data_IF_024189959267
#
_entry.id   IF_024189959267
#
_cell.length_a   1.000
_cell.length_b   1.000
_cell.length_c   1.000
_cell.angle_alpha   90.00
_cell.angle_beta   90.00
_cell.angle_gamma   90.00
#
_symmetry.space_group_name_H-M   'P 1'
#
loop_
_entity.id
_entity.type
_entity.pdbx_description
1 polymer ?
#
# COMPACT_ATOMS: atom_id res chain seq x y z
N UNK A 1 2.74 14.78 5.03
CA UNK A 1 2.96 13.50 5.39
C UNK A 1 1.51 13.05 4.77
N UNK A 2 0.20 13.59 5.66
CA UNK A 2 -1.15 13.22 5.46
C UNK A 2 -1.53 13.37 3.97
N UNK A 3 -1.20 14.36 2.83
CA UNK A 3 -2.02 14.05 1.47
C UNK A 3 -1.17 13.52 0.49
N UNK A 4 0.00 12.63 1.07
CA UNK A 4 1.12 12.13 0.34
C UNK A 4 0.89 10.61 0.28
N UNK A 5 -0.08 10.06 1.04
CA UNK A 5 -0.70 8.32 1.32
C UNK A 5 -1.41 7.90 0.25
N UNK A 6 -2.45 9.36 0.19
CA UNK A 6 -2.98 8.99 -1.83
C UNK A 6 -2.51 9.04 -2.66
N UNK A 7 -1.90 10.79 -2.72
CA UNK A 7 -1.50 10.98 -4.08
C UNK A 7 0.38 11.54 -3.90
N UNK A 8 1.44 10.76 -4.34
CA UNK A 8 2.59 11.45 -4.25
C UNK A 8 2.90 12.60 -4.61
N UNK A 9 3.15 13.72 -4.45
CA UNK A 9 3.36 15.02 -5.20
C UNK A 9 4.90 15.12 -6.17
N UNK A 10 5.15 13.93 -6.10
CA UNK A 10 6.61 13.51 -6.59
C UNK A 10 6.45 12.18 -6.89
N UNK A 11 7.13 11.67 -8.11
CA UNK A 11 7.36 10.54 -8.47
C UNK A 11 8.68 10.71 -9.59
N UNK A 12 9.67 10.37 -8.33
CA UNK A 12 11.08 9.78 -8.77
C UNK A 12 11.73 8.99 -8.69
N UNK A 13 11.96 7.65 -9.31
CA UNK A 13 12.10 6.67 -8.96
C UNK A 13 14.05 6.46 -9.18
N UNK A 14 14.23 7.24 -9.30
CA UNK A 14 15.91 7.38 -9.19
C UNK A 14 16.64 7.56 -7.61
N UNK A 15 16.06 8.37 -6.98
CA UNK A 15 16.45 8.50 -5.91
C UNK A 15 16.08 7.69 -4.84
N UNK A 16 16.79 7.24 -3.25
CA UNK A 16 16.35 6.56 -2.50
C UNK A 16 14.83 7.12 -2.38
N UNK A 17 14.19 5.78 -1.80
CA UNK A 17 12.50 5.61 -1.20
C UNK A 17 12.92 6.93 -0.09
N UNK A 18 11.57 7.83 -0.29
CA UNK A 18 11.38 8.95 0.66
C UNK A 18 9.82 8.08 1.91
N UNK A 19 10.05 8.74 2.98
CA UNK A 19 9.13 8.47 3.74
C UNK A 19 7.52 8.31 3.53
N UNK A 20 7.31 9.28 2.70
CA UNK A 20 6.03 9.46 2.09
C UNK A 20 5.82 8.65 0.81
N UNK A 21 6.79 8.02 0.31
CA UNK A 21 6.66 6.76 -0.91
C UNK A 21 6.33 5.72 -0.29
N UNK A 22 6.86 5.47 1.39
CA UNK A 22 6.73 3.86 2.13
C UNK A 22 5.52 3.32 2.34
N UNK A 23 4.80 5.21 2.92
CA UNK A 23 3.25 5.25 3.27
C UNK A 23 2.47 5.02 2.52
N UNK A 24 2.91 5.83 0.92
CA UNK A 24 1.83 5.03 -0.06
C UNK A 24 1.73 4.06 -0.52
N UNK A 25 3.11 3.33 -0.41
CA UNK A 25 3.14 1.97 -1.05
C UNK A 25 2.25 0.89 0.08
N UNK A 26 2.54 1.55 1.34
CA UNK A 26 1.72 0.23 2.41
C UNK A 26 0.85 0.56 2.17
N UNK A 27 -0.13 1.58 2.27
CA UNK A 27 -1.64 1.89 1.98
C UNK A 27 -2.42 1.16 0.77
N UNK A 28 -1.82 1.23 -0.44
CA UNK A 28 -2.27 0.27 -1.67
C UNK A 28 -1.88 -0.92 -1.35
N UNK A 29 -0.92 -1.65 -0.70
CA UNK A 29 -1.00 -2.92 -0.33
C UNK A 29 -2.07 -3.29 0.70
N UNK A 30 -2.71 -3.08 1.21
CA UNK A 30 -3.58 -3.21 2.38
C UNK A 30 -5.09 -3.62 1.86
N UNK A 31 -5.35 -4.86 1.63
CA UNK A 31 -6.48 -4.90 1.14
C UNK A 31 -7.07 -5.70 2.89
N UNK A 32 -8.37 -4.87 3.21
CA UNK A 32 -9.10 -4.94 4.03
C UNK A 32 -8.14 -5.37 5.49
N UNK A 33 -7.91 -6.18 6.40
CA UNK A 33 -6.98 -6.45 7.47
C UNK A 33 -5.74 -7.24 7.11
N UNK A 34 -5.79 -7.52 5.68
CA UNK A 34 -4.44 -8.42 5.41
C UNK A 34 -3.48 -7.61 4.32
N UNK A 35 -2.11 -8.27 4.11
CA UNK A 35 -0.94 -6.97 3.20
C UNK A 35 -1.41 -8.04 1.96
N UNK A 36 -1.87 -7.97 1.07
CA UNK A 36 -2.08 -8.28 0.25
C UNK A 36 -0.91 -8.47 -1.29
N UNK A 37 -0.60 -9.64 -2.03
CA UNK A 37 0.17 -9.18 -2.64
C UNK A 37 -0.25 -7.88 -3.89
N UNK A 38 0.42 -7.12 -4.49
CA UNK A 38 0.15 -6.01 -5.47
C UNK A 38 -0.98 -6.90 -6.47
N UNK A 39 -0.20 -8.00 -7.13
CA UNK A 39 -1.21 -8.63 -8.21
C UNK A 39 -2.70 -9.10 -7.69
N UNK A 40 -3.47 -9.84 -6.41
CA UNK A 40 -4.00 -9.61 -5.88
C UNK A 40 -4.71 -8.94 -5.74
N UNK A 41 -4.35 -7.76 -5.55
CA UNK A 41 -5.02 -5.92 -4.96
C UNK A 41 -5.46 -5.71 -5.97
N UNK A 42 -5.00 -5.48 -7.31
CA UNK A 42 -5.53 -5.40 -8.74
C UNK A 42 -6.70 -6.30 -9.04
N UNK A 43 -6.21 -7.63 -8.93
CA UNK A 43 -7.77 -8.24 -10.14
C UNK A 43 -9.04 -7.87 -8.45
N UNK A 44 -8.89 -7.90 -7.51
CA UNK A 44 -9.68 -7.03 -6.61
C UNK A 44 -10.06 -6.01 -7.23
N UNK A 45 -9.66 -4.83 -7.73
CA UNK A 45 -9.76 -3.49 -7.54
C UNK A 45 -10.69 -3.58 -9.08
N UNK A 46 -10.07 -4.55 -10.14
CA UNK A 46 -10.89 -4.59 -11.78
C UNK A 46 -12.27 -4.78 -11.22
N UNK A 47 -12.15 -6.08 -10.59
CA UNK A 47 -13.52 -6.93 -10.25
C UNK A 47 -14.57 -6.47 -9.47
N UNK A 48 -14.16 -4.98 -8.89
CA UNK A 48 -15.25 -4.20 -8.06
C UNK A 48 -15.22 -3.50 -8.53
N UNK A 49 -14.35 -2.49 -8.71
CA UNK A 49 -14.62 -1.37 -9.17
C UNK A 49 -14.38 -1.19 -11.19
N UNK A 50 -14.30 -2.06 -11.55
CA UNK A 50 -13.81 -2.04 -13.28
C UNK A 50 -14.87 -1.95 -13.78
N UNK A 51 -16.14 -1.65 -13.69
CA UNK A 51 -17.50 -1.35 -14.27
C UNK A 51 -17.69 -0.76 -15.76
N UNK A 52 -16.58 0.24 -16.13
CA UNK A 52 -16.49 0.70 -17.28
C UNK A 52 -15.12 0.63 -18.07
N UNK A 53 -14.57 0.56 -19.42
CA UNK A 53 -13.47 1.24 -19.85
C UNK A 53 -12.02 1.57 -19.44
N UNK A 54 -13.11 3.49 -19.25
CA UNK A 54 -12.12 4.13 -18.59
C UNK A 54 -11.93 3.75 -17.42
N UNK A 55 -12.90 3.31 -16.14
CA UNK A 55 -12.13 3.01 -15.30
C UNK A 55 -10.89 1.54 -14.96
N UNK A 56 -11.16 0.79 -15.97
CA UNK A 56 -10.09 -0.36 -16.78
C UNK A 56 -8.88 0.66 -16.71
N UNK A 57 -8.96 1.06 -17.58
CA UNK A 57 -7.53 2.56 -18.19
C UNK A 57 -6.75 3.04 -17.08
N UNK A 58 -8.11 3.93 -16.09
CA UNK A 58 -7.15 4.60 -14.52
C UNK A 58 -7.18 3.42 -14.05
N UNK A 59 -7.40 2.08 -13.96
CA UNK A 59 -6.98 1.38 -12.92
C UNK A 59 -5.52 1.00 -13.35
N UNK A 60 -5.25 0.53 -14.54
CA UNK A 60 -3.97 0.10 -14.87
C UNK A 60 -2.86 1.20 -14.66
N UNK A 61 -2.98 2.34 -14.94
CA UNK A 61 -2.28 3.72 -15.11
C UNK A 61 -2.01 3.98 -13.59
N UNK A 62 -2.69 3.61 -12.86
CA UNK A 62 -2.45 3.97 -11.07
C UNK A 62 -1.63 2.62 -10.95
N UNK A 63 -1.98 1.30 -11.49
CA UNK A 63 -1.45 0.04 -11.22
C UNK A 63 0.35 0.22 -11.72
N UNK A 64 0.62 0.51 -13.15
CA UNK A 64 2.36 0.60 -13.65
C UNK A 64 2.90 1.68 -12.70
N UNK A 65 1.94 2.57 -12.15
CA UNK A 65 2.94 3.75 -11.25
C UNK A 65 2.95 2.95 -9.98
N UNK A 66 1.99 2.09 -9.35
CA UNK A 66 2.64 1.55 -8.40
C UNK A 66 3.44 0.47 -8.68
N UNK A 67 4.07 -0.44 -9.71
CA UNK A 67 4.66 -1.09 -10.06
C UNK A 67 6.28 -0.80 -10.10
N UNK A 68 6.13 0.45 -10.35
CA UNK A 68 7.32 1.19 -10.56
C UNK A 68 7.92 1.23 -9.21
N UNK A 69 7.06 1.78 -8.43
CA UNK A 69 7.67 2.45 -6.68
C UNK A 69 7.82 0.81 -5.64
N UNK A 70 7.22 -0.14 -6.31
CA UNK A 70 8.04 -1.37 -5.36
C UNK A 70 8.99 -1.92 -6.12
N UNK A 71 9.13 -1.94 -7.17
CA UNK A 71 10.79 -1.94 -7.88
C UNK A 71 11.92 -1.40 -7.30
N UNK A 72 11.26 0.32 -7.04
CA UNK A 72 12.27 0.86 -6.14
C UNK A 72 12.18 0.75 -5.11
N UNK A 73 11.08 0.35 -4.26
CA UNK A 73 11.24 0.36 -3.22
C UNK A 73 12.07 -1.26 -2.43
N UNK A 74 11.65 -2.38 -3.22
CA UNK A 74 12.25 -3.34 -3.28
C UNK A 74 13.76 -4.13 -3.68
N UNK A 75 14.54 -2.78 -4.79
CA UNK A 75 15.37 -2.98 -5.50
C UNK A 75 16.76 -3.07 -4.42
N UNK A 76 17.03 -2.49 -2.83
CA UNK A 76 17.71 -2.39 -2.01
C UNK A 76 17.35 -2.94 -0.79
N UNK A 77 16.28 -4.21 -0.46
CA UNK A 77 15.93 -4.91 0.36
C UNK A 77 16.71 -6.60 -0.14
N UNK A 78 16.96 -7.17 1.05
CA UNK A 78 16.80 -8.85 1.31
C UNK A 78 16.32 -9.63 0.75
N UNK A 79 14.84 -8.99 0.38
CA UNK A 79 13.47 -9.95 1.14
C UNK A 79 12.83 -9.63 -0.84
N UNK A 80 11.53 -10.36 -0.84
CA UNK A 80 10.85 -9.72 -2.32
C UNK A 80 9.37 -9.20 -1.47
N UNK A 81 8.85 -8.53 -2.51
CA UNK A 81 7.45 -8.16 -1.78
C UNK A 81 6.41 -9.07 -1.85
N UNK A 82 6.50 -10.13 -2.18
CA UNK A 82 5.80 -11.42 -1.91
C UNK A 82 5.96 -12.06 -0.64
N UNK A 83 7.01 -11.97 0.41
CA UNK A 83 8.05 -12.44 1.24
C UNK A 83 7.24 -11.43 2.83
N UNK A 84 6.93 -10.58 2.22
CA UNK A 84 5.63 -9.47 3.18
C UNK A 84 4.16 -10.02 3.33
N UNK A 85 3.95 -10.38 2.07
CA UNK A 85 2.20 -11.15 2.44
C UNK A 85 2.12 -12.08 2.97
N UNK A 86 1.17 -11.94 4.11
CA UNK A 86 0.93 -13.00 4.88
C UNK A 86 1.69 -12.17 6.30
N UNK A 87 2.08 -11.81 6.60
CA UNK A 87 3.00 -11.19 8.28
C UNK A 87 1.35 -10.72 9.30
N UNK A 88 0.78 -10.67 8.32
CA UNK A 88 -0.56 -10.42 9.35
C UNK A 88 -0.62 -11.26 10.27
N UNK A 89 -0.67 -12.43 10.12
CA UNK A 89 -0.75 -13.50 11.25
C UNK A 89 0.01 -13.71 12.52
N UNK A 90 1.41 -12.93 12.30
CA UNK A 90 2.76 -12.91 13.55
C UNK A 90 2.30 -11.54 14.68
N UNK A 91 1.36 -10.52 13.82
CA UNK A 91 0.57 -9.70 14.92
C UNK A 91 -0.02 -9.52 16.14
N UNK A 92 0.18 -10.65 17.06
CA UNK A 92 -0.40 -10.55 18.32
C UNK A 92 0.65 -9.75 18.94
N UNK A 93 0.83 -8.50 18.59
CA UNK A 93 1.46 -7.79 19.51
C UNK A 93 0.44 -7.65 20.73
N UNK A 94 1.05 -8.32 21.74
CA UNK A 94 0.11 -8.11 23.48
C UNK A 94 0.31 -6.46 23.50
N UNK A 95 -0.77 -5.53 23.26
CA UNK A 95 0.10 -3.98 23.76
C UNK A 95 -0.25 -3.99 25.38
N UNK A 96 0.81 -3.80 25.77
CA UNK A 96 1.10 -4.11 27.11
C UNK A 96 1.04 -2.09 27.29
N UNK A 97 -0.58 -2.50 27.53
CA UNK A 97 -1.12 -0.83 27.74
C UNK A 97 0.05 -0.05 28.75
N UNK A 98 -0.18 0.92 27.93
CA UNK A 98 0.24 2.41 27.96
C UNK A 98 -1.00 3.26 28.76
N UNK A 99 -1.49 3.18 29.60
CA UNK A 99 -2.63 3.89 29.84
C UNK A 99 -2.66 5.40 29.03
N UNK A 100 -3.40 5.49 28.35
CA UNK A 100 -3.59 6.92 27.26
C UNK A 100 -4.57 6.29 26.12
N UNK A 101 -5.84 6.97 26.65
CA UNK A 101 -6.96 6.66 25.63
C UNK A 101 -7.04 6.53 23.99
N UNK A 102 -7.01 5.54 23.52
CA UNK A 102 -6.75 5.42 22.13
C UNK A 102 -7.86 5.83 21.36
N UNK A 103 -8.70 7.27 21.03
CA UNK A 103 -9.46 8.29 20.58
C UNK A 103 -9.09 8.24 18.83
N UNK A 104 -9.38 7.24 18.06
CA UNK A 104 -9.26 6.88 16.52
C UNK A 104 -9.80 6.40 16.27
N UNK A 105 -10.78 5.82 16.33
CA UNK A 105 -12.01 4.98 15.51
C UNK A 105 -13.26 5.32 15.60
N UNK A 106 -13.44 6.68 14.66
CA UNK A 106 -14.53 6.67 13.89
C UNK A 106 -14.38 7.80 13.12
N UNK A 107 -14.73 7.81 11.90
CA UNK A 107 -14.84 9.10 10.98
C UNK A 107 -14.04 9.44 9.85
N UNK A 108 -14.88 9.14 8.30
CA UNK A 108 -14.47 9.53 7.37
C UNK A 108 -13.16 9.33 6.29
#
# INVERSE_FOLDING_TARGET
>A
IIAQHVFLDIYDYTSPPTEAEIINYSDKRVLHDTIAPLGQRMDYILQQYGKTQEHHQRIRELWERTNTLEDKLFRHLPFSPEDVSGLSESGKIKCQALEGECHICLGL
#
